data_IF_269035807990
#
_entry.id   IF_269035807990
#
_cell.length_a   1.000
_cell.length_b   1.000
_cell.length_c   1.000
_cell.angle_alpha   90.00
_cell.angle_beta   90.00
_cell.angle_gamma   90.00
#
_symmetry.space_group_name_H-M   'P 1'
#
loop_
_entity.id
_entity.type
_entity.pdbx_description
1 polymer ?
#
# COMPACT_ATOMS: atom_id res chain seq x y z
N UNK A 1 48.04 21.50 8.83
CA UNK A 1 46.91 20.32 9.19
C UNK A 1 46.30 20.55 10.51
N UNK A 2 45.28 20.85 11.27
CA UNK A 2 44.87 21.02 11.94
C UNK A 2 44.52 19.55 13.01
N UNK A 3 44.30 19.11 13.87
CA UNK A 3 43.96 17.95 14.54
C UNK A 3 42.55 17.68 14.21
N UNK A 4 41.69 18.37 13.96
CA UNK A 4 40.57 18.63 13.83
C UNK A 4 39.79 18.19 12.15
N UNK A 5 40.69 19.03 11.27
CA UNK A 5 41.06 18.23 10.29
C UNK A 5 41.43 16.87 9.89
N UNK A 6 41.99 16.33 10.35
CA UNK A 6 42.23 15.27 10.39
C UNK A 6 41.58 14.28 11.05
N UNK A 7 40.32 14.21 12.05
CA UNK A 7 39.29 13.47 12.55
C UNK A 7 38.49 13.45 11.21
N UNK A 8 38.13 14.94 10.70
CA UNK A 8 37.09 15.15 9.81
C UNK A 8 37.49 14.39 8.16
N UNK A 9 38.71 13.75 7.80
CA UNK A 9 39.28 13.03 7.30
C UNK A 9 38.89 11.54 7.56
N UNK A 10 39.13 11.40 8.54
CA UNK A 10 38.80 9.56 9.26
C UNK A 10 37.67 9.41 9.71
N UNK A 11 36.22 10.64 9.03
CA UNK A 11 35.38 10.33 9.89
C UNK A 11 34.25 8.98 9.47
N UNK A 12 34.89 7.61 9.00
CA UNK A 12 34.45 6.76 9.03
C UNK A 12 33.21 6.31 10.62
N UNK A 13 33.24 7.15 11.34
CA UNK A 13 32.04 7.34 12.28
C UNK A 13 30.32 7.81 11.68
N UNK A 14 30.93 9.71 11.33
CA UNK A 14 29.67 10.36 10.55
C UNK A 14 29.46 9.45 9.21
N UNK A 15 30.51 8.44 8.31
CA UNK A 15 29.46 7.90 6.89
C UNK A 15 28.96 6.59 7.61
N UNK A 16 29.35 5.76 8.53
CA UNK A 16 28.42 4.45 9.40
C UNK A 16 26.90 5.57 10.05
N UNK A 17 27.15 6.67 10.51
CA UNK A 17 25.62 7.13 11.07
C UNK A 17 24.58 7.66 10.44
N UNK A 18 25.44 8.28 8.95
CA UNK A 18 24.76 8.31 7.99
C UNK A 18 24.05 7.65 7.12
N UNK A 19 24.62 6.77 6.88
CA UNK A 19 24.23 5.41 6.36
C UNK A 19 23.54 4.47 7.33
N UNK A 20 23.13 4.68 8.46
CA UNK A 20 22.00 3.79 9.48
C UNK A 20 20.99 4.53 9.30
N UNK A 21 21.33 6.25 9.05
CA UNK A 21 20.15 7.20 9.23
C UNK A 21 19.31 6.79 7.78
N UNK A 22 20.06 6.56 6.42
CA UNK A 22 19.58 6.51 5.45
C UNK A 22 18.69 5.18 5.12
N UNK A 23 19.48 4.13 5.49
CA UNK A 23 19.00 2.63 5.97
C UNK A 23 17.53 3.03 7.25
N UNK A 24 17.44 3.59 7.95
CA UNK A 24 16.04 3.80 8.92
C UNK A 24 15.04 4.08 8.14
N UNK A 25 14.95 5.34 6.70
CA UNK A 25 14.20 6.09 6.44
C UNK A 25 13.96 5.54 5.11
N UNK A 26 14.99 4.39 4.53
CA UNK A 26 14.49 3.39 3.67
C UNK A 26 13.32 2.60 3.90
N UNK A 27 13.69 1.93 4.97
CA UNK A 27 13.00 1.01 5.81
C UNK A 27 11.48 1.89 5.72
N UNK A 28 11.23 2.82 7.06
CA UNK A 28 10.02 3.59 7.19
C UNK A 28 9.37 3.96 5.69
N UNK A 29 9.87 4.02 4.65
CA UNK A 29 9.33 4.64 3.07
C UNK A 29 8.98 3.20 2.75
N UNK A 30 9.76 2.07 2.78
CA UNK A 30 8.97 1.19 2.16
C UNK A 30 8.34 0.28 3.09
N UNK A 31 7.96 0.28 4.27
CA UNK A 31 6.96 -0.15 5.07
C UNK A 31 5.42 1.01 5.56
N UNK A 32 5.50 1.97 4.69
CA UNK A 32 4.50 3.06 4.76
C UNK A 32 4.31 2.83 2.96
N UNK A 33 4.87 2.57 2.13
CA UNK A 33 4.44 1.83 0.82
C UNK A 33 3.85 0.36 1.05
N UNK A 34 4.34 -0.42 1.29
CA UNK A 34 3.22 -1.31 1.49
C UNK A 34 2.25 -2.01 2.66
N UNK A 35 1.74 -0.75 3.65
CA UNK A 35 0.86 -0.44 4.43
C UNK A 35 -0.52 0.26 3.46
N UNK A 36 -0.05 1.10 2.78
CA UNK A 36 -0.89 2.08 1.87
C UNK A 36 -1.06 0.79 0.69
N UNK A 37 -0.42 0.26 0.03
CA UNK A 37 -0.91 -0.58 -0.80
C UNK A 37 -1.63 -1.82 -0.21
N UNK A 38 -1.29 -2.26 1.11
CA UNK A 38 -2.03 -3.09 2.12
C UNK A 38 -3.10 -2.94 2.12
N UNK A 39 -3.83 -1.39 2.74
CA UNK A 39 -4.59 -1.27 3.14
C UNK A 39 -5.36 -1.17 1.35
N UNK A 40 -5.58 -0.34 0.46
CA UNK A 40 -5.88 -0.09 -1.01
C UNK A 40 -6.48 -1.53 -1.84
N UNK A 41 -5.53 -2.45 -1.34
CA UNK A 41 -5.76 -3.94 -1.84
C UNK A 41 -6.85 -4.45 -0.65
N UNK A 42 -7.09 -4.30 0.63
CA UNK A 42 -7.62 -4.77 1.81
C UNK A 42 -9.42 -4.63 1.56
N UNK A 43 -9.20 -3.12 1.36
CA UNK A 43 -10.11 -2.32 1.15
C UNK A 43 -11.41 -2.49 -0.35
N UNK A 44 -10.42 -2.65 -1.45
CA UNK A 44 -10.95 -3.36 -2.86
C UNK A 44 -11.61 -4.84 -2.49
N UNK A 45 -10.50 -5.61 -1.91
CA UNK A 45 -11.22 -6.82 -1.51
C UNK A 45 -12.85 -7.21 -0.71
N UNK A 46 -12.82 -6.03 0.20
CA UNK A 46 -14.03 -5.87 1.06
C UNK A 46 -15.51 -5.74 0.32
N UNK A 47 -14.96 -4.93 -0.83
CA UNK A 47 -15.84 -4.12 -1.70
C UNK A 47 -16.51 -5.18 -2.56
N UNK A 48 -15.74 -6.38 -3.13
CA UNK A 48 -15.68 -7.00 -4.07
C UNK A 48 -16.50 -8.40 -3.29
N UNK A 49 -16.04 -8.42 -1.96
CA UNK A 49 -16.93 -9.56 -1.38
C UNK A 49 -18.69 -9.17 -1.08
N UNK A 50 -18.53 -7.78 -0.38
CA UNK A 50 -19.87 -7.47 -0.39
C UNK A 50 -20.62 -7.22 -1.77
N UNK A 51 -20.31 -7.08 -2.85
CA UNK A 51 -20.83 -6.98 -4.01
C UNK A 51 -21.13 -8.44 -4.46
N UNK A 52 -20.54 -9.57 -4.14
CA UNK A 52 -20.84 -11.22 -3.85
C UNK A 52 -21.51 -11.25 -3.06
N UNK A 53 -21.94 -10.91 -2.05
CA UNK A 53 -23.28 -11.56 -1.61
C UNK A 53 -23.97 -10.76 -1.90
N UNK A 54 -24.51 -9.24 -2.17
CA UNK A 54 -25.65 -8.46 -2.45
C UNK A 54 -25.93 -9.09 -4.19
N UNK A 55 -24.88 -10.00 -4.69
CA UNK A 55 -25.39 -10.92 -6.64
C UNK A 55 -26.10 -12.25 -6.12
N UNK A 56 -25.62 -12.93 -4.91
CA UNK A 56 -26.07 -13.96 -4.54
C UNK A 56 -27.56 -13.77 -3.59
N UNK A 57 -27.93 -12.62 -3.23
CA UNK A 57 -29.12 -12.15 -2.69
C UNK A 57 -30.23 -11.47 -4.00
N UNK A 58 -29.72 -11.78 -5.32
CA UNK A 58 -30.31 -11.21 -6.44
C UNK A 58 -30.48 -9.59 -6.62
N UNK A 59 -29.60 -8.91 -5.54
CA UNK A 59 -30.06 -7.71 -5.51
C UNK A 59 -29.58 -7.07 -7.35
N UNK A 60 -30.22 -5.87 -7.90
CA UNK A 60 -29.78 -5.16 -9.00
C UNK A 60 -28.19 -4.82 -9.15
N UNK A 61 -27.69 -5.17 -10.23
CA UNK A 61 -26.43 -5.36 -10.22
C UNK A 61 -26.56 -3.22 -9.94
N UNK A 62 -27.22 -2.75 -10.88
CA UNK A 62 -27.56 -1.19 -10.90
C UNK A 62 -26.87 -0.51 -9.53
N UNK A 63 -27.67 -1.13 -8.51
CA UNK A 63 -28.06 -0.82 -7.06
C UNK A 63 -26.65 -1.34 -6.61
N UNK A 64 -26.01 -2.37 -6.59
CA UNK A 64 -24.91 -3.40 -6.09
C UNK A 64 -23.58 -2.14 -6.44
N UNK A 65 -23.48 -1.91 -7.83
CA UNK A 65 -22.96 -0.98 -8.19
C UNK A 65 -22.85 0.73 -7.63
N UNK A 66 -23.85 1.37 -7.24
CA UNK A 66 -24.37 2.70 -6.91
C UNK A 66 -23.89 2.72 -5.07
N UNK A 67 -23.21 1.34 -4.49
CA UNK A 67 -23.47 0.78 -3.16
C UNK A 67 -21.78 0.22 -2.56
N UNK A 68 -20.97 0.01 -4.13
CA UNK A 68 -19.81 -0.43 -3.78
C UNK A 68 -18.71 -0.13 -4.70
N UNK A 69 -19.09 0.86 -5.87
CA UNK A 69 -18.34 1.96 -6.25
C UNK A 69 -17.81 0.65 -7.42
N UNK A 70 -17.72 -0.16 -7.56
CA UNK A 70 -17.44 -1.43 -8.13
C UNK A 70 -18.56 -0.81 -10.06
N UNK A 71 -17.51 -0.88 -11.08
CA UNK A 71 -17.77 -0.46 -12.56
C UNK A 71 -19.06 -1.60 -12.65
N UNK A 72 -20.12 -1.41 -13.76
CA UNK A 72 -21.23 -2.61 -14.45
C UNK A 72 -20.60 -3.74 -14.93
N UNK A 73 -19.58 -3.50 -15.81
CA UNK A 73 -18.18 -4.58 -15.84
C UNK A 73 -17.47 -5.39 -15.13
N UNK A 74 -17.12 -4.71 -13.71
CA UNK A 74 -16.38 -5.72 -12.70
C UNK A 74 -17.81 -6.64 -12.36
N UNK A 75 -18.60 -6.36 -11.73
CA UNK A 75 -19.72 -7.00 -11.39
C UNK A 75 -20.88 -7.71 -12.37
N UNK A 76 -20.78 -7.89 -13.60
CA UNK A 76 -20.85 -8.68 -14.77
C UNK A 76 -19.60 -10.13 -14.21
N UNK A 77 -18.42 -9.40 -14.66
CA UNK A 77 -17.39 -10.37 -14.67
C UNK A 77 -17.57 -11.39 -13.26
N UNK A 78 -17.63 -10.90 -11.97
CA UNK A 78 -17.90 -11.34 -10.65
C UNK A 78 -19.07 -12.38 -10.84
N UNK A 79 -20.21 -12.34 -11.72
CA UNK A 79 -21.31 -12.68 -11.58
C UNK A 79 -21.16 -14.27 -12.00
N UNK A 80 -20.15 -14.40 -13.43
CA UNK A 80 -19.82 -15.32 -13.84
C UNK A 80 -18.61 -15.99 -13.15
N UNK A 81 -18.29 -15.62 -12.33
CA UNK A 81 -17.20 -16.44 -11.18
C UNK A 81 -18.04 -17.01 -10.20
N UNK A 82 -19.34 -16.81 -9.95
CA UNK A 82 -20.06 -16.95 -8.93
C UNK A 82 -20.90 -18.29 -9.10
#
# INVERSE_FOLDING_TARGET
>A
MNELERLGLDDNFGLAYDNELMQKKMINTARNWGYDDGKEAGARAKEIEIAKNFLKDCIPIEVVSRNTGLSVEELEELKKEA
#
